data_IF_880877466389
#
_entry.id   IF_880877466389
#
_cell.length_a   1.000
_cell.length_b   1.000
_cell.length_c   1.000
_cell.angle_alpha   90.00
_cell.angle_beta   90.00
_cell.angle_gamma   90.00
#
_symmetry.space_group_name_H-M   'P 1'
#
loop_
_entity.id
_entity.type
_entity.pdbx_description
1 polymer ?
#
# COMPACT_ATOMS: atom_id res chain seq x y z
N UNK A 1 -16.07 -26.42 -22.11
CA UNK A 1 -16.19 -25.31 -21.11
C UNK A 1 -14.97 -25.06 -20.44
N UNK A 2 -14.36 -24.11 -20.13
CA UNK A 2 -13.01 -23.91 -19.46
C UNK A 2 -13.49 -24.33 -17.80
N UNK A 3 -13.18 -25.38 -16.82
CA UNK A 3 -12.81 -25.51 -15.79
C UNK A 3 -13.12 -23.95 -14.76
N UNK A 4 -12.42 -23.29 -15.05
CA UNK A 4 -12.58 -21.88 -13.97
C UNK A 4 -13.94 -21.02 -14.27
N UNK A 5 -14.73 -22.08 -15.55
CA UNK A 5 -15.70 -20.66 -15.68
C UNK A 5 -16.79 -21.02 -14.53
N UNK A 6 -17.16 -19.72 -14.23
CA UNK A 6 -18.45 -19.86 -12.94
C UNK A 6 -17.70 -20.12 -11.73
N UNK A 7 -16.52 -20.03 -11.52
CA UNK A 7 -15.92 -20.15 -10.21
C UNK A 7 -15.89 -18.72 -9.41
N UNK A 8 -16.02 -18.88 -8.39
CA UNK A 8 -16.15 -17.84 -7.53
C UNK A 8 -14.92 -17.42 -6.65
N UNK A 9 -14.24 -16.56 -6.37
CA UNK A 9 -13.23 -16.33 -5.33
C UNK A 9 -13.17 -15.62 -4.22
N UNK A 10 -13.50 -16.25 -2.92
CA UNK A 10 -13.19 -15.06 -1.71
C UNK A 10 -12.09 -14.22 -1.34
N UNK A 11 -12.48 -13.40 -0.82
CA UNK A 11 -11.58 -12.38 -0.47
C UNK A 11 -12.04 -11.66 0.69
N UNK A 12 -11.18 -10.92 1.00
CA UNK A 12 -11.26 -9.91 2.61
C UNK A 12 -11.73 -8.71 2.48
N UNK A 13 -12.54 -8.83 3.38
CA UNK A 13 -13.06 -6.88 3.57
C UNK A 13 -11.34 -5.69 3.71
N UNK A 14 -11.77 -4.33 3.58
CA UNK A 14 -11.12 -3.60 3.75
C UNK A 14 -10.46 -3.53 5.03
N UNK A 15 -11.32 -3.64 5.99
CA UNK A 15 -10.90 -4.14 7.69
C UNK A 15 -9.47 -4.95 7.80
N UNK A 16 -9.35 -6.28 6.95
CA UNK A 16 -8.18 -6.45 6.68
C UNK A 16 -7.17 -5.90 6.79
N UNK A 17 -6.80 -4.73 6.10
CA UNK A 17 -5.85 -3.95 6.09
C UNK A 17 -5.62 -3.35 7.14
N UNK A 18 -3.86 -3.24 7.89
CA UNK A 18 -3.70 -3.15 8.97
C UNK A 18 -2.58 -2.38 8.92
N UNK A 19 -2.94 -1.26 9.03
CA UNK A 19 -2.00 -0.30 8.92
C UNK A 19 -1.23 0.19 10.52
N UNK A 20 -1.71 -0.83 11.39
CA UNK A 20 -0.72 -0.84 12.82
C UNK A 20 0.30 -1.44 12.56
N UNK A 21 1.21 -1.92 11.14
CA UNK A 21 2.11 -2.74 11.46
C UNK A 21 2.99 -1.60 10.98
N UNK A 22 2.77 -0.33 10.63
CA UNK A 22 3.57 0.58 10.01
C UNK A 22 4.46 0.96 11.32
N UNK A 23 5.71 1.42 11.01
CA UNK A 23 6.77 1.54 12.20
C UNK A 23 7.36 3.05 10.95
N UNK A 24 7.79 3.91 11.91
CA UNK A 24 8.97 4.55 11.93
C UNK A 24 10.22 4.74 12.22
N UNK A 25 11.10 4.84 12.26
CA UNK A 25 12.21 5.40 12.26
C UNK A 25 12.42 7.38 12.62
N UNK A 26 13.28 7.79 13.40
CA UNK A 26 13.78 8.54 13.43
C UNK A 26 15.35 9.10 12.55
N UNK A 27 14.62 10.85 11.69
CA UNK A 27 15.25 10.61 10.64
C UNK A 27 15.84 12.30 10.65
N UNK A 28 16.89 12.91 10.93
CA UNK A 28 16.78 14.23 10.81
C UNK A 28 17.40 15.29 9.52
N UNK A 29 16.82 14.82 8.40
CA UNK A 29 17.50 15.56 7.01
C UNK A 29 16.14 15.39 6.09
N UNK A 30 15.42 16.51 6.61
CA UNK A 30 14.47 17.28 6.10
C UNK A 30 14.50 17.78 4.85
N UNK A 31 15.45 18.03 4.19
CA UNK A 31 15.82 18.63 2.31
C UNK A 31 16.22 16.92 2.04
N UNK A 32 16.25 15.73 2.22
CA UNK A 32 16.45 14.70 1.68
C UNK A 32 15.29 14.22 1.21
N UNK A 33 14.92 14.17 -0.06
CA UNK A 33 14.05 13.14 -0.97
C UNK A 33 13.96 12.03 -1.03
N UNK A 34 13.10 11.25 -0.56
CA UNK A 34 13.46 10.06 -0.41
C UNK A 34 12.05 9.23 -1.17
N UNK A 35 12.50 8.33 -1.86
CA UNK A 35 11.82 7.22 -3.19
C UNK A 35 12.07 6.48 -2.92
N UNK A 36 10.70 5.24 -2.18
CA UNK A 36 10.81 3.84 -2.34
C UNK A 36 9.91 3.37 -3.34
N UNK A 37 10.66 1.89 -3.87
CA UNK A 37 9.73 1.09 -4.98
C UNK A 37 9.41 -0.12 -4.60
N UNK A 38 8.27 -0.56 -4.36
CA UNK A 38 8.34 -1.87 -4.48
C UNK A 38 7.21 -2.35 -5.48
N UNK A 39 7.64 -3.70 -5.97
CA UNK A 39 6.64 -4.36 -6.82
C UNK A 39 6.38 -5.10 -6.44
N UNK A 40 6.22 -5.75 -5.01
CA UNK A 40 5.58 -6.69 -4.21
C UNK A 40 3.81 -6.54 -4.05
N UNK A 41 3.56 -5.62 -4.26
CA UNK A 41 2.03 -5.41 -4.08
C UNK A 41 1.23 -5.93 -4.73
N UNK A 42 0.20 -6.22 -3.52
CA UNK A 42 -1.02 -7.38 -4.61
C UNK A 42 -2.04 -6.87 -3.54
N UNK A 43 -3.38 -6.89 -4.50
CA UNK A 43 -4.84 -7.15 -3.81
C UNK A 43 -5.65 -7.70 -4.77
N UNK A 44 -7.05 -7.85 -4.48
CA UNK A 44 -7.86 -8.63 -5.28
C UNK A 44 -8.98 -7.52 -6.06
N UNK A 45 -9.23 -7.40 -7.15
CA UNK A 45 -10.39 -6.77 -7.68
C UNK A 45 -11.77 -7.35 -7.00
N UNK A 46 -12.42 -6.45 -6.15
CA UNK A 46 -13.68 -6.93 -6.03
C UNK A 46 -14.71 -7.19 -6.67
N UNK A 47 -14.58 -7.19 -7.95
CA UNK A 47 -15.39 -7.88 -8.88
C UNK A 47 -15.01 -8.82 -9.51
N UNK A 48 -14.41 -9.30 -9.61
CA UNK A 48 -13.45 -10.77 -10.30
C UNK A 48 -13.29 -11.65 -8.92
N UNK A 49 -12.46 -11.06 -8.23
CA UNK A 49 -12.14 -12.28 -6.85
C UNK A 49 -10.58 -12.11 -7.77
N UNK A 50 -10.02 -11.47 -8.56
CA UNK A 50 -8.54 -11.83 -9.16
C UNK A 50 -7.48 -11.38 -8.75
N UNK A 51 -6.13 -11.82 -8.77
CA UNK A 51 -5.07 -10.76 -7.95
C UNK A 51 -4.96 -9.34 -8.99
N UNK A 52 -5.03 -8.80 -8.69
CA UNK A 52 -4.47 -7.02 -9.17
C UNK A 52 -2.68 -6.63 -8.34
N UNK A 53 -2.05 -6.94 -9.38
CA UNK A 53 -0.32 -6.51 -9.11
C UNK A 53 0.27 -5.31 -9.49
N UNK A 54 0.34 -4.35 -8.86
CA UNK A 54 1.51 -3.27 -9.10
C UNK A 54 2.55 -3.08 -8.39
N UNK A 55 3.59 -1.65 -9.13
CA UNK A 55 4.70 -1.48 -8.12
C UNK A 55 4.10 -0.17 -7.81
N UNK A 56 4.57 -0.14 -6.61
CA UNK A 56 4.04 1.01 -5.86
C UNK A 56 5.44 2.02 -5.64
N UNK A 57 5.49 3.65 -5.49
CA UNK A 57 6.38 4.34 -5.48
C UNK A 57 5.63 5.48 -4.45
N UNK A 58 6.70 5.12 -3.34
CA UNK A 58 6.49 6.42 -2.02
C UNK A 58 7.68 7.30 -2.25
N UNK A 59 6.80 8.60 -2.53
CA UNK A 59 7.93 9.79 -2.66
C UNK A 59 7.63 10.69 -1.39
N UNK A 60 8.55 11.02 -0.87
CA UNK A 60 8.33 12.22 0.39
C UNK A 60 9.47 13.03 0.96
N UNK A 61 9.24 14.15 1.34
CA UNK A 61 10.50 14.74 2.21
C UNK A 61 10.39 14.48 3.87
N UNK A 62 11.02 14.06 4.48
CA UNK A 62 10.78 13.38 6.27
C UNK A 62 10.67 14.77 6.98
N UNK A 63 9.90 15.53 6.56
CA UNK A 63 9.80 16.94 7.25
C UNK A 63 9.51 16.80 8.60
N UNK A 64 8.56 15.31 8.97
CA UNK A 64 8.04 15.36 10.33
C UNK A 64 9.25 14.69 11.19
N UNK A 65 10.40 14.70 10.68
CA UNK A 65 11.73 13.98 11.19
C UNK A 65 11.97 12.90 11.30
N UNK A 66 10.86 12.09 11.00
CA UNK A 66 10.81 10.41 10.93
C UNK A 66 10.50 9.94 9.41
N UNK A 67 11.24 8.56 8.88
CA UNK A 67 10.97 7.88 7.76
C UNK A 67 10.20 6.57 8.14
N UNK A 68 9.54 6.17 7.05
CA UNK A 68 8.72 4.93 7.03
C UNK A 68 10.31 3.93 7.13
N UNK A 69 10.01 2.68 8.19
CA UNK A 69 10.81 1.61 8.46
C UNK A 69 10.44 0.71 7.14
N UNK A 70 11.16 0.26 6.25
CA UNK A 70 10.63 -0.54 5.18
C UNK A 70 9.93 -2.02 5.27
N UNK A 71 10.59 -2.59 6.30
CA UNK A 71 10.51 -4.14 6.94
C UNK A 71 8.64 -4.38 7.07
N UNK A 72 8.58 -2.96 8.08
CA UNK A 72 7.05 -3.03 8.18
C UNK A 72 6.19 -2.40 7.17
N UNK A 73 6.64 -1.68 6.42
CA UNK A 73 6.32 -1.36 4.88
C UNK A 73 5.46 -2.65 4.14
N UNK A 74 6.51 -3.47 4.55
CA UNK A 74 6.34 -4.99 3.71
C UNK A 74 4.80 -5.56 4.16
N UNK A 75 5.17 -5.58 5.11
CA UNK A 75 3.57 -6.06 6.42
C UNK A 75 2.59 -5.39 6.22
N UNK A 76 2.78 -3.95 6.01
CA UNK A 76 1.38 -3.85 5.82
C UNK A 76 0.70 -3.96 4.18
N UNK A 77 1.89 -4.33 3.43
CA UNK A 77 1.58 -4.58 1.86
C UNK A 77 0.85 -6.01 1.72
N UNK A 78 1.51 -7.01 2.84
CA UNK A 78 0.93 -8.18 2.54
C UNK A 78 -0.18 -8.15 3.15
N UNK A 79 -0.87 -7.36 4.54
CA UNK A 79 -2.47 -7.13 4.95
C UNK A 79 -3.56 -6.76 3.39
N UNK A 80 -2.69 -6.33 2.16
CA UNK A 80 -3.80 -5.84 1.22
C UNK A 80 -3.95 -7.65 0.25
N UNK A 81 -2.90 -8.32 0.29
CA UNK A 81 -2.59 -9.49 -0.93
C UNK A 81 -4.07 -10.26 -0.74
N UNK A 82 -5.01 -10.53 -0.10
CA UNK A 82 -6.62 -11.07 -0.11
C UNK A 82 -7.65 -9.98 -0.05
N UNK A 83 -7.10 -8.26 -0.39
CA UNK A 83 -8.56 -7.38 -0.20
C UNK A 83 -9.12 -7.35 -1.15
N UNK A 84 -10.50 -7.82 -1.53
CA UNK A 84 -10.99 -6.82 -2.54
C UNK A 84 -11.18 -5.48 -2.42
N UNK A 85 -10.67 -4.80 -3.62
CA UNK A 85 -10.30 -3.59 -3.31
C UNK A 85 -9.98 -2.48 -4.65
N UNK A 86 -10.80 -1.55 -4.86
CA UNK A 86 -10.25 -1.21 -6.13
C UNK A 86 -9.27 -0.48 -6.53
N UNK A 87 -8.28 -0.41 -7.82
CA UNK A 87 -7.20 -0.06 -7.75
C UNK A 87 -6.88 1.15 -7.28
N UNK A 88 -7.95 2.69 -7.83
CA UNK A 88 -7.93 3.76 -7.03
C UNK A 88 -8.19 3.76 -5.74
N UNK A 89 -9.08 3.07 -4.85
CA UNK A 89 -9.32 2.79 -3.50
C UNK A 89 -8.38 2.71 -2.67
N UNK A 90 -7.62 1.41 -3.48
CA UNK A 90 -5.91 1.03 -3.05
C UNK A 90 -4.73 2.24 -2.51
N UNK A 91 -4.69 2.72 -3.48
CA UNK A 91 -3.61 4.10 -3.90
C UNK A 91 -4.29 5.17 -2.81
N UNK A 92 -5.54 5.29 -2.77
CA UNK A 92 -5.82 6.59 -2.03
C UNK A 92 -5.51 5.91 -0.28
N UNK A 93 -5.85 4.68 0.08
CA UNK A 93 -5.40 4.08 1.22
C UNK A 93 -4.39 4.26 2.01
N UNK A 94 -3.21 3.57 1.09
CA UNK A 94 -1.79 4.00 0.99
C UNK A 94 -1.46 5.61 1.29
N UNK A 95 -2.24 6.62 0.64
CA UNK A 95 -1.55 7.69 0.81
C UNK A 95 -2.30 8.38 2.52
N UNK A 96 -3.53 7.71 2.63
CA UNK A 96 -4.17 8.39 3.95
C UNK A 96 -3.32 7.75 4.94
N UNK A 97 -2.90 6.33 4.88
CA UNK A 97 -1.90 5.89 6.30
C UNK A 97 -0.92 6.04 6.22
N UNK A 98 0.18 6.57 4.97
CA UNK A 98 1.58 7.02 5.30
C UNK A 98 1.48 8.59 5.43
N UNK A 99 0.76 9.17 5.14
CA UNK A 99 0.32 10.70 5.47
C UNK A 99 0.04 10.58 7.31
N UNK A 100 -0.92 10.02 7.48
CA UNK A 100 -1.22 9.95 8.64
C UNK A 100 -0.18 9.33 9.42
N UNK A 101 0.90 8.53 9.40
CA UNK A 101 2.22 7.73 10.28
C UNK A 101 2.95 8.79 9.77
N UNK A 102 3.62 9.47 8.70
CA UNK A 102 4.57 10.46 8.57
C UNK A 102 4.16 11.97 9.01
N UNK A 103 3.04 12.30 9.51
CA UNK A 103 2.13 13.62 9.83
C UNK A 103 2.26 15.02 8.98
N UNK A 104 2.70 14.40 7.45
CA UNK A 104 3.05 15.40 6.43
C UNK A 104 1.36 14.94 5.29
N UNK A 105 0.89 16.13 4.56
CA UNK A 105 0.29 15.81 3.35
C UNK A 105 1.24 15.77 2.00
N UNK A 106 2.89 15.94 2.58
CA UNK A 106 3.72 16.28 1.17
C UNK A 106 4.52 15.19 0.74
N UNK A 107 3.46 14.12 0.69
CA UNK A 107 3.85 12.79 -0.04
C UNK A 107 3.14 12.65 -1.51
N UNK A 108 3.77 11.60 -2.45
CA UNK A 108 2.93 11.38 -3.44
C UNK A 108 3.31 9.56 -3.60
N UNK A 109 2.39 9.39 -3.69
CA UNK A 109 1.75 7.97 -3.88
C UNK A 109 1.59 7.58 -5.24
N UNK A 110 1.99 6.26 -6.10
CA UNK A 110 1.90 6.55 -7.40
C UNK A 110 2.32 4.51 -7.50
N UNK A 111 0.58 4.11 -7.96
CA UNK A 111 0.48 3.02 -8.24
C UNK A 111 0.58 2.85 -9.82
N UNK A 112 1.37 1.75 -10.30
CA UNK A 112 1.68 1.23 -11.95
C UNK A 112 0.71 -0.15 -11.82
N UNK A 113 -0.22 -0.56 -12.29
CA UNK A 113 -0.82 -1.62 -12.40
C UNK A 113 -0.45 -2.08 -13.65
#
# INVERSE_FOLDING_TARGET
>A
MAKAQGKEFTFDSEDHINSGFLETFLFDSKEQYIVTKTREFSAVCPFSGLPDLADVIIEYFPEGGKCVELKSLKYYFVSFRNVGIYQEAATKRIYDDLSKLLGTSKIKITTIY
#
